data_IF_355293900075
#
_entry.id   IF_355293900075
#
_cell.length_a   1.000
_cell.length_b   1.000
_cell.length_c   1.000
_cell.angle_alpha   90.00
_cell.angle_beta   90.00
_cell.angle_gamma   90.00
#
_symmetry.space_group_name_H-M   'P 1'
#
loop_
_entity.id
_entity.type
_entity.pdbx_description
1 polymer ?
#
# COMPACT_ATOMS: atom_id res chain seq x y z
N UNK A 1 -43.03 2.46 17.53
CA UNK A 1 -42.29 3.55 16.83
C UNK A 1 -40.93 3.96 17.99
N UNK A 2 -41.11 4.27 18.96
CA UNK A 2 -39.09 4.08 19.52
C UNK A 2 -38.90 2.84 19.38
N UNK A 3 -38.99 1.60 19.45
CA UNK A 3 -38.10 0.44 19.49
C UNK A 3 -38.19 -0.06 18.56
N UNK A 4 -38.58 0.52 17.15
CA UNK A 4 -37.99 0.58 15.72
C UNK A 4 -37.10 1.17 15.65
N UNK A 5 -37.17 2.21 16.05
CA UNK A 5 -35.83 3.20 15.63
C UNK A 5 -34.61 3.32 16.78
N UNK A 6 -34.91 2.60 18.04
CA UNK A 6 -33.74 1.51 18.10
C UNK A 6 -33.11 0.58 17.82
N UNK A 7 -34.22 -0.20 17.28
CA UNK A 7 -33.21 -1.84 16.61
C UNK A 7 -32.59 -1.06 15.65
N UNK A 8 -33.25 -0.49 14.62
CA UNK A 8 -32.74 0.46 13.28
C UNK A 8 -31.42 1.37 13.79
N UNK A 9 -31.17 2.04 14.71
CA UNK A 9 -29.81 2.75 15.49
C UNK A 9 -28.76 1.71 15.62
N UNK A 10 -29.08 0.63 16.29
CA UNK A 10 -28.34 -0.48 16.42
C UNK A 10 -27.55 -0.99 15.55
N UNK A 11 -28.40 -1.45 14.08
CA UNK A 11 -28.20 -1.89 13.23
C UNK A 11 -27.36 -1.05 12.74
N UNK A 12 -27.73 0.04 12.13
CA UNK A 12 -26.59 1.53 11.84
C UNK A 12 -25.55 1.35 12.14
N UNK A 13 -25.31 1.25 13.62
CA UNK A 13 -24.02 1.43 14.35
C UNK A 13 -22.73 0.11 14.09
N UNK A 14 -23.85 -1.07 14.04
CA UNK A 14 -23.36 -2.31 14.19
C UNK A 14 -22.79 -2.22 12.61
N UNK A 15 -23.34 -1.82 11.32
CA UNK A 15 -22.79 -1.74 9.88
C UNK A 15 -21.96 -0.86 9.83
N UNK A 16 -21.75 0.10 10.56
CA UNK A 16 -20.71 1.49 10.47
C UNK A 16 -18.90 0.43 10.89
N UNK A 17 -19.67 -0.25 12.15
CA UNK A 17 -18.23 -0.59 12.77
C UNK A 17 -17.98 -1.86 11.71
N UNK A 18 -18.57 -2.74 11.59
CA UNK A 18 -18.23 -3.69 10.44
C UNK A 18 -17.74 -2.87 9.18
N UNK A 19 -18.23 -2.39 8.55
CA UNK A 19 -17.17 -1.48 7.77
C UNK A 19 -15.80 -1.13 7.67
N UNK A 20 -15.76 0.04 9.48
CA UNK A 20 -14.66 0.40 9.46
C UNK A 20 -13.66 -0.89 9.62
N UNK A 21 -14.16 -1.90 10.57
CA UNK A 21 -13.17 -2.78 10.79
C UNK A 21 -12.53 -3.46 9.55
N UNK A 22 -13.31 -4.13 8.24
CA UNK A 22 -13.08 -4.16 6.99
C UNK A 22 -11.96 -3.27 6.20
N UNK A 23 -12.08 -2.08 6.76
CA UNK A 23 -11.70 -1.17 5.44
C UNK A 23 -9.91 -0.76 6.08
N UNK A 24 -10.50 -0.73 7.84
CA UNK A 24 -9.02 -0.41 7.92
C UNK A 24 -8.51 -1.81 8.98
N UNK A 25 -9.23 -2.64 8.85
CA UNK A 25 -8.24 -3.73 9.06
C UNK A 25 -7.21 -3.60 11.08
N UNK A 26 -7.84 -2.96 11.37
CA UNK A 26 -7.39 -2.92 12.76
C UNK A 26 -7.03 -3.74 14.06
N UNK A 27 -7.84 -5.03 13.61
CA UNK A 27 -7.51 -6.23 14.33
C UNK A 27 -6.76 -7.32 13.67
N UNK A 28 -5.92 -6.91 12.39
CA UNK A 28 -5.18 -7.47 11.58
C UNK A 28 -6.03 -8.86 11.13
N UNK A 29 -7.13 -8.89 11.11
CA UNK A 29 -8.05 -10.44 10.64
C UNK A 29 -7.40 -10.40 9.01
N UNK A 30 -6.73 -11.21 8.55
CA UNK A 30 -6.63 -11.74 7.89
C UNK A 30 -5.50 -12.06 7.13
N UNK A 31 -5.27 -12.93 6.03
CA UNK A 31 -3.55 -13.63 5.77
C UNK A 31 -2.85 -12.56 5.97
N UNK A 32 -1.27 -12.50 7.03
CA UNK A 32 -0.57 -11.73 6.55
C UNK A 32 0.16 -11.66 5.40
N UNK A 33 0.50 -10.01 4.85
CA UNK A 33 1.29 -10.64 3.42
C UNK A 33 2.20 -11.21 3.71
N UNK A 34 2.74 -11.81 2.52
CA UNK A 34 3.75 -12.79 2.21
C UNK A 34 5.23 -11.71 2.19
N UNK A 35 6.24 -12.13 2.71
CA UNK A 35 7.56 -11.42 2.96
C UNK A 35 7.91 -11.32 1.84
N UNK A 36 8.15 -10.33 0.90
CA UNK A 36 8.79 -9.76 -0.17
C UNK A 36 10.28 -9.75 -0.07
N UNK A 37 10.87 -9.39 0.92
CA UNK A 37 12.17 -9.73 1.13
C UNK A 37 12.57 -9.49 2.48
N UNK A 38 13.44 -10.96 2.51
CA UNK A 38 13.97 -11.28 4.08
C UNK A 38 14.43 -10.53 4.92
N UNK A 39 14.22 -10.43 6.02
CA UNK A 39 14.72 -9.34 7.32
C UNK A 39 16.28 -9.04 7.30
N UNK A 40 17.21 -9.99 6.41
CA UNK A 40 18.65 -9.96 6.45
C UNK A 40 18.93 -8.82 5.41
N UNK A 41 17.85 -8.34 4.46
CA UNK A 41 18.19 -7.33 3.48
C UNK A 41 18.09 -5.71 3.90
N UNK A 42 17.34 -5.74 5.41
CA UNK A 42 17.52 -4.27 5.92
C UNK A 42 18.24 -4.13 7.15
N UNK A 43 18.89 -5.29 7.67
CA UNK A 43 19.88 -5.16 8.96
C UNK A 43 21.02 -4.95 8.53
N UNK A 44 21.49 -5.25 7.05
CA UNK A 44 22.86 -4.93 6.45
C UNK A 44 22.71 -3.74 6.00
N UNK A 45 23.40 -2.33 6.12
CA UNK A 45 23.50 -1.79 5.64
C UNK A 45 24.70 -1.54 4.56
N UNK A 46 24.66 -1.23 3.59
CA UNK A 46 25.24 -1.67 2.05
C UNK A 46 26.44 -0.57 2.30
N UNK A 47 27.75 -1.11 2.21
CA UNK A 47 28.93 0.47 2.55
C UNK A 47 28.93 0.74 0.70
N UNK A 48 27.94 1.26 0.96
CA UNK A 48 27.79 2.25 -0.70
C UNK A 48 28.12 3.84 0.12
N UNK A 49 28.31 4.88 -0.83
CA UNK A 49 28.46 6.04 -0.63
C UNK A 49 26.94 6.46 -1.14
N UNK A 50 26.20 6.00 -0.14
CA UNK A 50 24.40 6.65 -0.17
C UNK A 50 24.27 8.06 -0.28
N UNK A 51 24.17 8.15 -1.61
CA UNK A 51 22.95 9.58 -1.93
C UNK A 51 21.63 9.38 -1.50
N UNK A 52 21.11 10.48 -0.18
CA UNK A 52 19.75 10.54 0.00
C UNK A 52 19.19 11.86 -0.90
N UNK A 53 18.05 11.64 -1.84
CA UNK A 53 17.12 12.65 -2.36
C UNK A 53 15.63 12.39 -1.82
N UNK A 54 15.36 13.54 -1.16
CA UNK A 54 14.15 13.62 -1.26
C UNK A 54 13.06 14.19 -1.73
N UNK A 55 12.00 13.02 -2.55
CA UNK A 55 11.46 13.40 -3.26
C UNK A 55 9.97 14.45 -2.68
N UNK A 56 9.41 15.40 -3.35
CA UNK A 56 8.40 15.94 -2.82
C UNK A 56 7.22 15.87 -3.53
N UNK A 57 6.30 15.74 -3.17
CA UNK A 57 5.06 15.65 -3.70
C UNK A 57 4.91 14.12 -4.43
N UNK A 58 3.71 13.62 -4.86
CA UNK A 58 3.61 12.66 -5.72
C UNK A 58 4.03 12.44 -7.17
N UNK A 59 3.97 13.80 -7.87
CA UNK A 59 4.64 13.52 -9.34
C UNK A 59 6.12 13.30 -9.42
N UNK A 60 7.19 13.74 -8.40
CA UNK A 60 8.92 13.90 -8.10
C UNK A 60 8.84 12.11 -7.97
N UNK A 61 8.34 11.62 -7.27
CA UNK A 61 7.89 10.28 -6.73
C UNK A 61 7.26 9.32 -7.42
N UNK A 62 6.79 9.80 -8.35
CA UNK A 62 6.49 8.68 -9.45
C UNK A 62 7.39 8.62 -10.72
N UNK A 63 7.77 9.76 -10.81
CA UNK A 63 8.59 10.06 -12.56
C UNK A 63 9.81 9.05 -12.11
N UNK A 64 10.35 9.48 -10.81
CA UNK A 64 11.48 8.61 -10.24
C UNK A 64 11.27 6.76 -10.46
N UNK A 65 10.37 6.37 -9.95
CA UNK A 65 9.48 5.02 -10.13
C UNK A 65 9.67 4.36 -11.35
N UNK A 66 9.30 5.40 -12.33
CA UNK A 66 8.74 5.39 -13.18
C UNK A 66 10.71 4.89 -14.24
N UNK A 67 11.22 5.90 -13.98
CA UNK A 67 12.41 5.92 -13.99
C UNK A 67 13.73 4.98 -13.59
N UNK A 68 13.23 4.15 -12.45
CA UNK A 68 13.96 3.49 -11.94
C UNK A 68 13.59 1.48 -12.16
N UNK A 69 12.26 1.99 -12.28
CA UNK A 69 11.84 0.48 -13.75
C UNK A 69 12.21 0.27 -15.06
N UNK A 70 12.48 1.59 -15.58
CA UNK A 70 13.04 1.19 -16.96
C UNK A 70 14.62 0.98 -16.89
N UNK A 71 15.33 1.18 -15.93
CA UNK A 71 16.49 1.43 -15.71
C UNK A 71 17.05 0.15 -15.11
N UNK A 72 15.78 -1.25 -14.35
CA UNK A 72 16.57 -2.12 -13.96
C UNK A 72 16.91 -3.28 -14.53
N UNK A 73 18.07 -4.22 -13.92
CA UNK A 73 18.74 -4.66 -15.29
C UNK A 73 18.05 -6.61 -14.72
N UNK A 74 17.97 -6.34 -13.53
CA UNK A 74 17.63 -8.01 -13.19
C UNK A 74 16.22 -8.52 -12.30
N UNK A 75 16.05 -7.68 -11.38
CA UNK A 75 14.99 -7.60 -10.83
C UNK A 75 14.04 -6.45 -10.29
N UNK A 76 12.68 -6.32 -9.83
CA UNK A 76 12.14 -4.96 -9.25
C UNK A 76 11.44 -5.54 -8.64
N UNK A 77 12.02 -5.33 -7.32
CA UNK A 77 11.12 -5.79 -5.65
C UNK A 77 9.85 -4.82 -5.32
N UNK A 78 8.77 -4.49 -5.47
CA UNK A 78 7.95 -3.64 -4.99
C UNK A 78 6.97 -3.71 -3.78
N UNK A 79 7.12 -3.48 -2.62
CA UNK A 79 5.64 -2.96 -1.42
C UNK A 79 5.16 -1.97 -1.38
N UNK A 80 4.23 -2.11 -1.31
CA UNK A 80 2.83 -0.96 -1.19
C UNK A 80 1.81 -1.51 -0.28
N UNK A 81 1.07 -0.77 0.10
CA UNK A 81 -0.01 -1.30 1.11
C UNK A 81 -1.30 -1.07 0.23
N UNK A 82 -1.07 0.16 -0.91
CA UNK A 82 -2.52 0.27 -2.21
C UNK A 82 -1.82 0.00 -3.46
N UNK A 83 -2.68 -0.92 -4.28
CA UNK A 83 -2.50 -0.88 -5.32
C UNK A 83 -3.37 -0.01 -6.17
N UNK A 84 -3.57 1.23 -7.15
CA UNK A 84 -5.13 1.61 -7.63
C UNK A 84 -4.66 1.30 -9.21
N UNK A 85 -5.87 0.66 -9.60
CA UNK A 85 -6.23 1.02 -11.56
C UNK A 85 -6.76 2.29 -11.70
N UNK A 86 -5.89 3.24 -11.28
CA UNK A 86 -6.01 4.87 -12.05
C UNK A 86 -5.00 4.49 -13.58
N UNK A 87 -5.00 5.97 -14.13
CA UNK A 87 -3.99 5.91 -14.78
C UNK A 87 -2.07 6.41 -14.39
N UNK A 88 -2.38 6.76 -12.89
CA UNK A 88 -1.00 6.23 -12.51
C UNK A 88 -0.78 4.84 -12.63
N UNK A 89 -1.45 4.22 -11.35
CA UNK A 89 -1.04 2.29 -11.90
C UNK A 89 -0.82 1.73 -12.62
N UNK A 90 -1.65 2.12 -13.76
CA UNK A 90 -1.58 1.29 -15.52
C UNK A 90 -0.60 1.86 -15.54
N UNK A 91 0.17 3.04 -15.74
CA UNK A 91 0.91 3.15 -16.35
C UNK A 91 2.71 2.39 -15.78
N UNK A 92 2.39 1.88 -14.57
CA UNK A 92 3.18 1.22 -13.42
C UNK A 92 3.15 -0.06 -13.81
N UNK A 93 2.01 -0.39 -13.94
CA UNK A 93 1.88 -2.00 -14.52
C UNK A 93 2.48 -1.90 -16.10
N UNK A 94 2.02 -0.73 -16.60
CA UNK A 94 2.60 -1.43 -18.41
C UNK A 94 3.78 -1.66 -18.53
N UNK A 95 5.18 -0.48 -17.58
CA UNK A 95 6.62 -0.75 -17.17
C UNK A 95 6.93 -2.28 -17.08
N UNK A 96 6.07 -2.64 -16.07
CA UNK A 96 6.75 -3.86 -14.94
C UNK A 96 6.08 -5.04 -16.46
N UNK A 97 5.78 -4.92 -17.20
CA UNK A 97 5.16 -5.82 -18.21
C UNK A 97 6.34 -6.32 -19.47
#
# INVERSE_FOLDING_TARGET
>A
MKLFLIISLCVLVAAVLAVVKFVFNPLGLGPEPDTVLPDAFFIKPEKADVRLELLVDGKAAFDEILRAIDGAQSSIYIQTYIWKDDDIGRQVVTKLK
#
